data_IF_417236363909
#
_entry.id   IF_417236363909
#
_cell.length_a   1.000
_cell.length_b   1.000
_cell.length_c   1.000
_cell.angle_alpha   90.00
_cell.angle_beta   90.00
_cell.angle_gamma   90.00
#
_symmetry.space_group_name_H-M   'P 1'
#
loop_
_entity.id
_entity.type
_entity.pdbx_description
1 polymer ?
#
# COMPACT_ATOMS: atom_id res chain seq x y z
N UNK A 1 -21.62 7.19 0.19
CA UNK A 1 -20.57 7.16 -0.06
C UNK A 1 -19.84 5.81 0.04
N UNK A 2 -18.97 5.31 1.44
CA UNK A 2 -18.77 4.28 2.01
C UNK A 2 -19.47 2.57 1.08
N UNK A 3 -20.28 2.57 1.37
CA UNK A 3 -21.50 1.24 0.67
C UNK A 3 -21.55 1.26 -0.38
N UNK A 4 -21.36 2.39 -1.20
CA UNK A 4 -21.43 1.91 -2.62
C UNK A 4 -19.84 1.71 -3.00
N UNK A 5 -19.06 2.56 -2.73
CA UNK A 5 -17.40 1.74 -3.05
C UNK A 5 -17.28 0.83 -2.98
N UNK A 6 -17.93 0.04 -1.05
CA UNK A 6 -17.66 -1.32 -1.11
C UNK A 6 -18.03 -2.32 -2.31
N UNK A 7 -19.84 -2.09 -2.39
CA UNK A 7 -20.15 -2.72 -3.13
C UNK A 7 -19.91 -2.79 -4.63
N UNK A 8 -19.15 -1.36 -5.51
CA UNK A 8 -18.72 -1.47 -6.42
C UNK A 8 -17.33 -2.22 -6.53
N UNK A 9 -15.98 -2.10 -5.49
CA UNK A 9 -14.79 -2.75 -5.63
C UNK A 9 -15.22 -4.26 -5.18
N UNK A 10 -16.43 -4.79 -4.60
CA UNK A 10 -16.85 -6.13 -4.49
C UNK A 10 -16.98 -7.02 -5.88
N UNK A 11 -17.96 -6.03 -6.61
CA UNK A 11 -18.32 -6.71 -7.47
C UNK A 11 -17.53 -6.38 -8.77
N UNK A 12 -16.26 -5.17 -8.74
CA UNK A 12 -15.29 -5.52 -9.51
C UNK A 12 -14.23 -6.87 -9.07
N UNK A 13 -13.93 -6.99 -8.45
CA UNK A 13 -13.26 -8.29 -7.77
C UNK A 13 -13.65 -9.51 -8.08
N UNK A 14 -15.03 -9.48 -7.56
CA UNK A 14 -16.02 -10.87 -8.49
C UNK A 14 -15.95 -10.47 -10.12
N UNK A 15 -15.77 -9.98 -10.82
CA UNK A 15 -15.92 -9.68 -11.96
C UNK A 15 -14.20 -10.09 -12.66
N UNK A 16 -13.30 -9.63 -12.54
CA UNK A 16 -11.91 -9.87 -12.53
C UNK A 16 -11.63 -11.36 -11.49
N UNK A 17 -12.26 -12.26 -10.57
CA UNK A 17 -11.99 -13.69 -10.30
C UNK A 17 -12.65 -14.15 -11.35
N UNK A 18 -13.91 -13.89 -11.81
CA UNK A 18 -14.83 -14.43 -13.02
C UNK A 18 -14.25 -14.46 -14.15
N UNK A 19 -13.64 -13.67 -14.87
CA UNK A 19 -13.52 -12.86 -16.08
C UNK A 19 -14.29 -12.96 -17.15
N UNK A 20 -15.78 -13.28 -16.43
CA UNK A 20 -17.14 -13.96 -16.96
C UNK A 20 -18.14 -12.33 -16.84
N UNK A 21 -18.01 -11.97 -18.59
CA UNK A 21 -19.33 -10.61 -17.90
C UNK A 21 -20.53 -10.67 -18.62
N UNK A 22 -21.24 -12.13 -18.61
CA UNK A 22 -22.63 -12.47 -19.00
C UNK A 22 -23.44 -11.85 -17.82
N UNK A 23 -24.66 -11.87 -18.74
CA UNK A 23 -25.37 -11.35 -17.66
C UNK A 23 -26.07 -11.61 -16.24
N UNK A 24 -25.89 -13.38 -15.68
CA UNK A 24 -26.51 -13.88 -14.97
C UNK A 24 -25.33 -14.06 -14.59
N UNK A 25 -23.69 -14.00 -14.45
CA UNK A 25 -22.60 -13.49 -13.72
C UNK A 25 -22.42 -12.26 -12.61
N UNK A 26 -22.97 -11.26 -13.64
CA UNK A 26 -22.88 -10.00 -13.50
C UNK A 26 -24.10 -10.25 -12.15
N UNK A 27 -25.51 -10.52 -12.04
CA UNK A 27 -26.34 -10.25 -11.27
C UNK A 27 -25.75 -11.19 -10.06
N UNK A 28 -25.46 -12.48 -10.30
CA UNK A 28 -25.10 -12.74 -9.03
C UNK A 28 -23.76 -11.99 -7.93
N UNK A 29 -22.93 -12.07 -8.82
CA UNK A 29 -21.95 -10.53 -8.51
C UNK A 29 -22.69 -9.28 -7.23
N UNK A 30 -24.00 -9.13 -7.87
CA UNK A 30 -24.12 -8.26 -7.20
C UNK A 30 -25.05 -8.26 -6.15
N UNK A 31 -25.51 -9.87 -5.99
CA UNK A 31 -26.30 -10.73 -5.24
C UNK A 31 -25.16 -10.53 -3.66
N UNK A 32 -24.14 -11.03 -4.01
CA UNK A 32 -23.16 -11.75 -3.52
C UNK A 32 -22.60 -10.36 -2.66
N UNK A 33 -21.82 -9.13 -3.79
CA UNK A 33 -21.41 -8.25 -3.47
C UNK A 33 -22.65 -7.37 -2.09
N UNK A 34 -23.75 -7.41 -2.18
CA UNK A 34 -24.63 -6.60 -1.49
C UNK A 34 -25.06 -7.49 -0.33
N UNK A 35 -24.85 -8.36 -0.51
CA UNK A 35 -25.94 -9.58 0.86
C UNK A 35 -24.11 -9.99 1.61
N UNK A 36 -23.02 -10.19 1.16
CA UNK A 36 -21.91 -9.92 2.34
C UNK A 36 -21.95 -8.76 3.44
N UNK A 37 -21.27 -9.38 4.99
CA UNK A 37 -21.57 -8.11 5.83
C UNK A 37 -20.53 -7.37 5.76
N UNK A 38 -20.94 -5.94 6.35
CA UNK A 38 -20.50 -4.71 6.04
C UNK A 38 -19.86 -4.56 7.34
N UNK A 39 -18.73 -4.03 7.52
CA UNK A 39 -17.69 -3.35 8.64
C UNK A 39 -18.99 -2.42 9.19
N UNK A 40 -19.67 -2.58 10.35
CA UNK A 40 -20.14 -0.71 10.82
C UNK A 40 -19.10 0.21 11.13
N UNK A 41 -17.84 0.11 11.29
CA UNK A 41 -16.70 1.24 11.51
C UNK A 41 -16.43 1.65 10.12
N UNK A 42 -17.06 1.71 8.97
CA UNK A 42 -16.72 2.79 7.67
C UNK A 42 -16.48 4.14 8.29
N UNK A 43 -15.84 4.59 8.95
CA UNK A 43 -15.08 5.98 9.25
C UNK A 43 -15.43 6.66 7.41
N UNK A 44 -15.86 7.75 7.31
CA UNK A 44 -15.68 8.19 6.24
C UNK A 44 -13.98 7.98 5.67
N UNK A 45 -13.94 7.01 4.57
CA UNK A 45 -12.74 6.92 4.38
C UNK A 45 -12.33 8.13 3.41
N UNK A 46 -11.00 8.73 3.46
CA UNK A 46 -10.67 9.92 2.99
C UNK A 46 -9.80 9.70 1.62
N UNK A 47 -10.93 9.32 0.55
CA UNK A 47 -10.98 9.55 -1.49
C UNK A 47 -9.39 9.95 -1.70
N UNK A 48 -9.67 11.43 -1.73
CA UNK A 48 -8.42 12.08 -2.29
C UNK A 48 -6.85 11.58 -1.49
N UNK A 49 -6.51 11.82 -0.29
CA UNK A 49 -5.37 11.15 -0.13
C UNK A 49 -5.59 9.97 -0.05
N UNK A 50 -6.30 8.86 0.08
CA UNK A 50 -5.93 7.25 -0.47
C UNK A 50 -5.51 6.88 -1.98
N UNK A 51 -6.39 8.17 -2.91
CA UNK A 51 -6.29 7.87 -4.32
C UNK A 51 -4.08 8.64 -4.68
N UNK A 52 -3.80 9.25 -3.98
CA UNK A 52 -2.70 10.15 -3.87
C UNK A 52 -1.84 9.00 -3.33
N UNK A 53 -1.96 8.39 -1.94
CA UNK A 53 -1.13 7.30 -1.72
C UNK A 53 -1.25 6.10 -2.29
N UNK A 54 -2.25 5.53 -3.15
CA UNK A 54 -2.31 4.47 -4.02
C UNK A 54 -1.35 4.41 -4.71
N UNK A 55 -1.82 5.86 -5.86
CA UNK A 55 -0.83 6.73 -7.15
C UNK A 55 1.01 6.46 -6.07
N UNK A 56 0.99 6.95 -5.82
CA UNK A 56 2.39 6.96 -5.20
C UNK A 56 3.19 5.89 -4.77
N UNK A 57 2.28 4.91 -4.02
CA UNK A 57 2.96 3.28 -3.88
C UNK A 57 3.08 2.80 -5.39
N UNK A 58 2.38 2.87 -6.35
CA UNK A 58 2.06 2.03 -7.74
C UNK A 58 3.52 2.77 -8.12
N UNK A 59 4.01 4.02 -8.07
CA UNK A 59 4.75 4.55 -8.30
C UNK A 59 6.37 4.59 -8.46
N UNK A 60 6.13 4.07 -6.79
CA UNK A 60 7.41 3.27 -6.43
C UNK A 60 8.23 2.10 -7.01
N UNK A 61 6.98 0.99 -7.26
CA UNK A 61 7.11 -0.02 -7.64
C UNK A 61 8.43 -0.14 -8.83
N UNK A 62 7.97 0.44 -9.92
CA UNK A 62 8.92 0.51 -11.18
C UNK A 62 10.33 1.19 -10.26
N UNK A 63 10.17 2.52 -9.96
CA UNK A 63 11.28 3.38 -9.25
C UNK A 63 12.27 2.12 -9.10
N UNK A 64 11.87 1.22 -7.89
CA UNK A 64 11.85 0.65 -6.99
C UNK A 64 13.04 -0.94 -8.13
N UNK A 65 12.43 -1.10 -8.80
CA UNK A 65 13.58 -1.53 -9.67
C UNK A 65 14.44 -1.33 -10.90
N UNK A 66 14.21 0.32 -11.23
CA UNK A 66 15.12 0.84 -11.84
C UNK A 66 16.39 0.77 -10.74
N UNK A 67 16.58 1.52 -9.76
CA UNK A 67 17.25 1.64 -8.74
C UNK A 67 18.11 0.41 -8.02
N UNK A 68 16.83 -0.73 -7.98
CA UNK A 68 17.99 -1.85 -8.15
C UNK A 68 18.87 -2.48 -8.74
N UNK A 69 18.22 -1.90 -10.36
CA UNK A 69 19.10 -2.93 -11.51
C UNK A 69 20.27 -1.62 -11.48
N UNK A 70 20.56 -0.48 -11.12
CA UNK A 70 21.42 0.27 -11.22
C UNK A 70 22.61 -0.19 -10.25
N UNK A 71 22.04 -0.55 -8.88
CA UNK A 71 22.86 -0.63 -8.13
C UNK A 71 23.61 -2.31 -7.75
N UNK A 72 22.90 -3.13 -8.84
CA UNK A 72 23.25 -4.59 -9.46
C UNK A 72 24.21 -4.18 -10.05
N UNK A 73 24.00 -3.40 -11.18
CA UNK A 73 25.52 -2.79 -12.15
C UNK A 73 26.43 -2.16 -11.47
N UNK A 74 26.06 -1.19 -10.39
CA UNK A 74 27.40 -0.64 -10.02
C UNK A 74 28.36 -0.85 -9.32
N UNK A 75 28.12 -2.58 -8.52
CA UNK A 75 28.63 -2.89 -7.43
C UNK A 75 29.09 -2.44 -6.13
N UNK A 76 28.55 -1.30 -5.84
CA UNK A 76 28.38 -0.06 -4.70
C UNK A 76 28.28 -0.83 -3.25
N UNK A 77 29.58 -0.83 -1.85
CA UNK A 77 29.07 -1.15 -0.68
C UNK A 77 28.14 0.13 -0.45
N UNK A 78 27.14 -0.51 0.28
CA UNK A 78 25.87 0.59 1.11
C UNK A 78 26.35 0.21 2.71
N UNK A 79 25.82 0.97 3.35
CA UNK A 79 26.00 0.89 4.72
C UNK A 79 23.98 0.96 5.26
N UNK A 80 24.22 0.00 6.23
CA UNK A 80 22.67 -0.07 7.03
C UNK A 80 22.59 1.33 7.70
N UNK A 81 21.35 1.12 8.15
CA UNK A 81 20.91 2.11 8.95
C UNK A 81 19.28 2.09 9.56
N UNK A 82 18.98 2.13 11.06
CA UNK A 82 17.60 1.41 11.35
C UNK A 82 17.32 3.12 11.86
N UNK A 83 16.28 3.14 10.92
CA UNK A 83 15.03 4.37 11.40
C UNK A 83 14.02 4.06 12.18
N UNK A 84 13.45 5.34 12.74
CA UNK A 84 11.88 5.38 13.25
C UNK A 84 11.12 5.96 12.65
N UNK A 85 10.10 5.80 11.73
CA UNK A 85 9.86 6.56 11.43
C UNK A 85 7.92 6.83 11.97
N UNK A 86 7.43 8.01 12.26
CA UNK A 86 6.40 8.19 12.62
C UNK A 86 5.04 8.50 11.62
N UNK A 87 3.92 7.49 11.68
CA UNK A 87 2.81 7.77 10.64
C UNK A 87 2.08 9.09 10.29
N UNK A 88 1.89 9.74 8.70
CA UNK A 88 1.56 11.12 9.05
C UNK A 88 0.30 11.55 9.03
N UNK A 89 -0.16 10.25 8.87
CA UNK A 89 -2.15 10.46 9.02
C UNK A 89 -2.49 9.22 10.06
N UNK A 90 -2.72 8.85 11.41
CA UNK A 90 -3.07 7.98 11.97
C UNK A 90 -5.37 7.61 11.75
N UNK A 91 -5.59 8.45 10.87
CA UNK A 91 -6.94 8.50 10.58
C UNK A 91 -7.42 7.25 10.22
N UNK A 92 -6.91 6.46 9.41
CA UNK A 92 -7.30 5.23 8.52
C UNK A 92 -6.41 4.38 8.44
N UNK A 93 -6.65 3.24 8.84
CA UNK A 93 -5.95 1.48 9.19
C UNK A 93 -5.38 1.13 7.11
N UNK A 94 -5.63 1.87 6.07
CA UNK A 94 -5.45 1.69 5.40
C UNK A 94 -4.47 3.02 4.22
N UNK A 95 -4.76 4.09 5.17
CA UNK A 95 -3.11 4.94 4.45
C UNK A 95 -2.38 4.71 5.35
N UNK A 96 -2.39 3.87 6.56
CA UNK A 96 -1.14 3.40 7.10
C UNK A 96 -0.41 2.65 6.33
N UNK A 97 -1.50 1.40 6.03
CA UNK A 97 -0.82 0.71 5.23
C UNK A 97 -0.30 0.41 4.04
N UNK A 98 -0.96 1.53 3.34
CA UNK A 98 -0.09 2.23 1.44
C UNK A 98 1.17 2.83 2.73
N UNK A 99 0.94 3.64 3.49
CA UNK A 99 2.49 4.53 4.01
C UNK A 99 3.46 3.17 4.01
N UNK A 100 3.43 2.31 5.08
CA UNK A 100 4.02 0.76 4.88
C UNK A 100 4.63 0.40 3.64
N UNK A 101 3.64 0.15 2.70
CA UNK A 101 4.08 -0.87 2.17
C UNK A 101 4.09 0.32 0.87
N UNK A 102 4.69 1.25 0.76
CA UNK A 102 5.11 2.39 0.07
C UNK A 102 7.12 2.40 0.17
N UNK A 103 6.65 2.27 1.45
CA UNK A 103 8.39 1.98 2.44
C UNK A 103 8.97 0.81 2.17
N UNK A 104 7.81 -0.25 2.35
CA UNK A 104 8.57 -1.52 1.59
C UNK A 104 8.91 -2.21 0.35
N UNK A 105 8.13 -1.25 -1.13
CA UNK A 105 8.51 -1.23 -2.16
C UNK A 105 8.87 -0.06 -2.62
N UNK A 106 9.75 1.14 -1.34
CA UNK A 106 10.76 1.52 -2.28
C UNK A 106 11.81 1.19 -2.39
N UNK A 107 12.86 1.30 -2.91
CA UNK A 107 14.45 0.67 -2.96
C UNK A 107 15.42 1.10 -1.66
N UNK A 108 15.81 -0.02 -1.21
CA UNK A 108 16.60 -0.05 -0.10
C UNK A 108 16.07 0.27 1.08
N UNK A 109 14.80 0.18 1.12
CA UNK A 109 14.29 0.43 2.53
C UNK A 109 13.31 -1.00 2.93
N UNK A 110 12.85 -1.31 4.00
CA UNK A 110 12.08 -2.38 4.50
C UNK A 110 11.46 -2.24 5.79
N UNK A 111 10.37 -1.93 6.03
CA UNK A 111 9.59 -2.17 7.22
C UNK A 111 9.79 -2.96 7.72
N UNK A 112 10.14 -2.71 9.52
CA UNK A 112 10.67 -4.42 10.25
C UNK A 112 9.73 -4.83 11.18
N UNK A 113 8.30 -3.51 11.64
CA UNK A 113 7.47 -3.33 12.24
C UNK A 113 7.53 -2.39 12.75
N UNK A 114 6.09 -2.34 13.58
CA UNK A 114 5.34 -1.24 14.78
C UNK A 114 6.29 -0.91 15.63
N UNK A 115 6.27 0.07 16.06
CA UNK A 115 6.34 0.51 17.74
C UNK A 115 5.62 0.13 18.43
N UNK A 116 5.90 -0.62 19.95
CA UNK A 116 5.26 -0.85 20.68
C UNK A 116 3.82 0.08 20.76
N UNK A 117 3.60 1.50 20.84
CA UNK A 117 2.46 2.45 20.86
C UNK A 117 2.03 2.58 19.12
N UNK A 118 2.49 1.74 18.52
CA UNK A 118 1.77 2.37 17.61
C UNK A 118 1.92 2.96 16.66
N UNK A 119 2.62 3.92 17.06
CA UNK A 119 2.45 5.07 16.64
C UNK A 119 3.60 6.04 15.52
N UNK A 120 4.68 4.79 15.41
CA UNK A 120 5.62 4.38 14.55
C UNK A 120 6.05 3.45 13.91
N UNK A 121 7.12 3.14 12.89
CA UNK A 121 7.66 1.84 12.07
C UNK A 121 8.80 2.08 12.46
N UNK A 122 9.42 0.95 12.65
CA UNK A 122 11.04 0.67 12.04
C UNK A 122 11.07 0.26 11.10
N UNK A 123 11.92 1.62 10.03
CA UNK A 123 12.48 1.21 8.60
C UNK A 123 13.94 0.95 8.96
N UNK A 124 14.08 -0.32 8.17
CA UNK A 124 16.14 -0.70 7.64
C UNK A 124 15.52 -0.02 6.56
N UNK A 125 16.91 0.73 6.58
CA UNK A 125 17.29 1.54 4.88
C UNK A 125 18.91 1.39 4.58
N UNK A 126 19.38 0.68 3.80
CA UNK A 126 20.50 0.29 2.74
C UNK A 126 20.56 2.23 2.22
N UNK A 127 21.53 3.07 2.76
CA UNK A 127 22.15 4.30 1.78
C UNK A 127 23.21 4.22 1.26
N UNK A 128 23.94 5.31 0.57
CA UNK A 128 25.42 5.54 0.24
C UNK A 128 26.02 5.87 1.68
N UNK A 129 27.51 5.60 2.06
CA UNK A 129 28.29 5.66 2.70
C UNK A 129 28.31 7.47 2.91
N UNK A 130 27.99 7.95 3.57
CA UNK A 130 28.35 9.37 3.63
C UNK A 130 29.87 9.69 4.01
N UNK A 131 30.14 10.37 2.82
CA UNK A 131 32.08 10.86 2.68
C UNK A 131 31.60 11.96 3.87
N UNK A 132 32.52 11.59 4.82
CA UNK A 132 32.84 12.15 6.27
C UNK A 132 34.09 12.93 5.80
N UNK A 133 33.26 14.44 5.33
CA UNK A 133 34.53 15.45 5.12
C UNK A 133 35.09 16.06 6.48
#
# INVERSE_FOLDING_TARGET
MGRVITVTLRLLIWLLLTGDLSQVNVLIGVLVAVLLPMSRHSRRLPLRPLLVALRDSLLAIPQAFAEGFVLLRSGRTLTETLETQGFSDSGSALLIFLEVFRVTLTPFTIALGMDADGRAFRVHRLARPEVRR
#
